data_IF_894377997578
#
_entry.id   IF_894377997578
#
_cell.length_a   1.000
_cell.length_b   1.000
_cell.length_c   1.000
_cell.angle_alpha   90.00
_cell.angle_beta   90.00
_cell.angle_gamma   90.00
#
_symmetry.space_group_name_H-M   'P 1'
#
loop_
_entity.id
_entity.type
_entity.pdbx_description
1 polymer ?
#
# COMPACT_ATOMS: atom_id res chain seq x y z
N UNK A 1 18.53 8.10 -9.68
CA UNK A 1 18.64 6.48 -10.30
C UNK A 1 16.82 6.45 -10.40
N UNK A 2 16.92 5.79 -11.54
CA UNK A 2 15.65 5.13 -11.58
C UNK A 2 15.72 4.10 -11.34
N UNK A 3 14.65 3.32 -10.99
CA UNK A 3 14.12 2.12 -10.03
C UNK A 3 12.95 1.24 -10.83
N UNK A 4 12.84 0.12 -11.58
CA UNK A 4 11.87 -0.55 -12.03
C UNK A 4 11.82 -2.07 -11.50
N UNK A 5 10.52 -2.39 -11.04
CA UNK A 5 10.16 -3.99 -11.05
C UNK A 5 10.11 -4.77 -12.10
N UNK A 6 11.00 -5.99 -11.85
CA UNK A 6 11.18 -7.29 -12.93
C UNK A 6 10.98 -8.34 -12.28
N UNK A 7 9.73 -9.39 -12.83
CA UNK A 7 9.36 -10.37 -12.41
C UNK A 7 10.47 -11.16 -13.00
N UNK A 8 10.44 -12.49 -12.14
CA UNK A 8 11.24 -13.76 -12.32
C UNK A 8 12.46 -13.76 -11.42
N UNK A 9 13.31 -14.32 -12.00
CA UNK A 9 14.55 -14.51 -11.09
C UNK A 9 15.77 -13.74 -11.23
N UNK A 10 16.38 -13.01 -10.61
CA UNK A 10 17.76 -12.61 -10.76
C UNK A 10 18.93 -13.03 -11.45
N UNK A 11 18.88 -13.43 -12.77
CA UNK A 11 19.94 -14.13 -13.35
C UNK A 11 20.46 -13.42 -14.69
N UNK A 12 21.60 -12.62 -14.29
CA UNK A 12 22.17 -12.05 -15.43
C UNK A 12 22.68 -12.88 -16.18
N UNK A 13 22.92 -12.24 -18.14
CA UNK A 13 21.92 -11.04 -18.01
C UNK A 13 20.13 -10.98 -18.10
N UNK A 14 20.04 -9.94 -17.44
CA UNK A 14 18.23 -9.91 -17.02
C UNK A 14 17.72 -9.45 -18.79
N UNK A 15 16.66 -9.96 -19.61
CA UNK A 15 15.94 -9.56 -20.72
C UNK A 15 14.59 -8.84 -20.02
N UNK A 16 14.26 -7.43 -19.97
CA UNK A 16 12.86 -6.91 -19.66
C UNK A 16 12.21 -7.07 -20.80
N UNK A 17 11.04 -8.17 -20.59
CA UNK A 17 10.14 -8.42 -21.71
C UNK A 17 8.77 -7.80 -21.69
N UNK A 18 8.86 -6.99 -19.94
CA UNK A 18 7.01 -5.80 -19.95
C UNK A 18 7.53 -4.78 -21.20
N UNK A 19 6.36 -4.69 -21.86
CA UNK A 19 6.21 -3.58 -23.08
C UNK A 19 6.37 -2.25 -22.59
N UNK A 20 5.51 -2.05 -21.29
CA UNK A 20 5.17 -0.96 -20.69
C UNK A 20 6.51 -0.44 -20.32
N UNK A 21 6.93 -1.30 -19.65
CA UNK A 21 8.53 -0.34 -18.48
C UNK A 21 9.51 -0.75 -19.58
N UNK A 22 9.41 -1.64 -20.64
CA UNK A 22 10.57 -1.75 -21.50
C UNK A 22 10.03 -0.44 -22.47
N UNK A 23 9.15 0.19 -22.87
CA UNK A 23 9.04 1.31 -23.35
C UNK A 23 9.64 2.78 -22.60
N UNK A 24 9.17 2.64 -20.88
CA UNK A 24 9.55 3.72 -20.20
C UNK A 24 11.17 3.98 -20.29
N UNK A 25 11.85 2.47 -20.19
CA UNK A 25 13.51 2.97 -20.26
C UNK A 25 13.91 3.57 -21.45
N UNK A 26 13.45 2.90 -22.52
CA UNK A 26 14.05 2.86 -24.11
C UNK A 26 14.18 3.89 -24.09
N UNK A 27 12.24 4.38 -25.09
CA UNK A 27 11.54 5.60 -25.20
C UNK A 27 11.69 6.73 -24.55
N UNK A 28 10.96 6.43 -23.21
CA UNK A 28 10.54 8.09 -22.10
C UNK A 28 11.94 8.45 -21.82
N UNK A 29 12.89 7.28 -20.93
CA UNK A 29 13.86 8.05 -20.35
C UNK A 29 15.44 7.83 -21.41
N UNK A 30 14.81 7.22 -22.24
CA UNK A 30 16.07 7.00 -23.47
C UNK A 30 17.25 6.37 -22.90
N UNK A 31 17.06 5.24 -22.18
CA UNK A 31 18.21 4.85 -22.05
C UNK A 31 19.31 4.35 -22.68
N UNK A 32 20.57 4.31 -22.78
CA UNK A 32 21.25 4.03 -23.79
C UNK A 32 22.65 2.73 -22.95
N UNK A 33 23.56 2.46 -23.74
CA UNK A 33 24.40 1.42 -23.28
C UNK A 33 25.38 1.93 -22.09
N UNK A 34 25.65 1.38 -21.41
CA UNK A 34 26.55 1.43 -19.90
C UNK A 34 25.65 2.35 -18.89
N UNK A 35 23.94 2.96 -19.22
CA UNK A 35 23.26 3.47 -18.04
C UNK A 35 23.03 2.75 -17.31
N UNK A 36 22.66 3.12 -15.73
CA UNK A 36 22.74 2.63 -14.81
C UNK A 36 21.35 2.72 -14.10
N UNK A 37 20.88 1.52 -13.77
CA UNK A 37 19.10 1.83 -13.04
C UNK A 37 19.67 0.69 -12.00
N UNK A 38 18.10 0.84 -10.98
CA UNK A 38 17.80 -0.28 -9.64
C UNK A 38 17.41 -1.16 -10.71
N UNK A 39 17.05 -2.27 -10.86
CA UNK A 39 16.44 -3.47 -10.34
C UNK A 39 15.57 -3.84 -9.09
N UNK A 40 13.99 -4.53 -8.94
CA UNK A 40 13.29 -4.77 -7.82
C UNK A 40 12.99 -6.30 -8.68
N UNK A 41 13.25 -7.68 -8.13
CA UNK A 41 13.05 -8.57 -8.26
C UNK A 41 12.01 -9.14 -7.69
N UNK A 42 10.99 -10.07 -7.64
CA UNK A 42 10.34 -10.89 -6.59
C UNK A 42 10.82 -10.79 -5.49
N UNK A 43 12.43 -11.32 -5.13
CA UNK A 43 12.71 -11.18 -3.79
C UNK A 43 12.71 -9.92 -3.54
N UNK A 44 12.14 -8.84 -3.39
CA UNK A 44 12.50 -8.08 -2.66
C UNK A 44 14.05 -6.85 -2.46
N UNK A 45 15.08 -7.60 -3.53
CA UNK A 45 15.99 -6.79 -3.39
C UNK A 45 16.59 -5.85 -4.47
N UNK A 46 16.94 -4.92 -4.29
CA UNK A 46 17.30 -4.39 -5.28
C UNK A 46 18.85 -4.78 -5.65
N UNK A 47 19.22 -4.62 -6.74
CA UNK A 47 20.63 -4.71 -7.91
C UNK A 47 19.93 -3.80 -8.53
N UNK A 48 21.61 -3.31 -8.46
CA UNK A 48 22.53 -2.28 -9.83
C UNK A 48 22.47 -2.85 -10.59
N UNK A 49 21.98 -2.33 -11.99
CA UNK A 49 21.21 -2.85 -13.22
C UNK A 49 21.89 -1.66 -14.42
N UNK A 50 23.51 -2.39 -15.39
CA UNK A 50 23.82 -1.60 -16.21
C UNK A 50 22.99 -2.39 -17.91
N UNK A 51 22.79 -1.42 -18.62
CA UNK A 51 22.25 -2.17 -19.80
C UNK A 51 23.70 -2.03 -20.77
N UNK A 52 23.54 -3.44 -21.29
CA UNK A 52 24.14 -4.14 -22.22
C UNK A 52 23.86 -4.18 -23.85
N UNK A 53 22.94 -4.10 -23.89
CA UNK A 53 22.15 -3.69 -25.16
C UNK A 53 20.78 -3.33 -25.47
N UNK A 54 20.54 -2.20 -25.90
CA UNK A 54 18.85 -1.70 -25.95
C UNK A 54 18.51 -2.12 -26.72
N UNK A 55 18.85 -3.22 -27.74
CA UNK A 55 17.83 -3.81 -28.87
C UNK A 55 17.41 -4.19 -28.41
N UNK A 56 18.13 -5.35 -27.84
CA UNK A 56 17.86 -7.08 -26.70
C UNK A 56 17.18 -6.92 -25.51
N UNK A 57 17.16 -5.51 -25.52
CA UNK A 57 17.12 -4.91 -23.72
C UNK A 57 17.20 -5.39 -23.04
N UNK A 58 18.78 -5.45 -22.82
CA UNK A 58 19.47 -6.51 -21.67
C UNK A 58 20.20 -5.84 -20.82
N UNK A 59 20.49 -6.18 -19.30
CA UNK A 59 21.10 -5.29 -18.51
C UNK A 59 21.84 -6.77 -18.14
N UNK A 60 23.42 -6.34 -17.40
CA UNK A 60 24.39 -7.35 -16.61
C UNK A 60 23.72 -6.58 -14.90
N UNK A 61 23.67 -7.37 -14.16
CA UNK A 61 23.38 -7.38 -12.79
C UNK A 61 24.93 -6.91 -12.50
N UNK A 62 25.07 -5.88 -11.16
CA UNK A 62 26.55 -5.32 -11.11
C UNK A 62 26.42 -5.39 -9.83
N UNK A 63 26.02 -5.08 -8.87
CA UNK A 63 25.40 -5.72 -7.49
C UNK A 63 24.58 -5.34 -6.78
N UNK A 64 24.04 -6.19 -5.51
CA UNK A 64 22.94 -6.41 -5.04
C UNK A 64 23.11 -5.16 -3.70
N UNK A 65 22.10 -4.14 -3.86
CA UNK A 65 22.17 -2.78 -2.76
C UNK A 65 21.18 -3.31 -1.63
N UNK A 66 22.62 -3.19 -0.33
CA UNK A 66 21.77 -3.30 1.18
C UNK A 66 21.06 -2.27 1.59
N UNK A 67 19.48 -1.94 0.58
CA UNK A 67 19.04 -0.88 1.01
C UNK A 67 17.54 -1.41 0.93
N UNK A 68 17.23 -1.67 2.22
CA UNK A 68 15.76 -1.86 2.65
C UNK A 68 15.08 -0.64 3.12
N UNK A 69 14.02 -0.02 2.40
CA UNK A 69 13.13 1.05 3.14
C UNK A 69 11.66 0.68 3.47
N UNK A 70 11.19 -0.57 3.44
CA UNK A 70 10.17 -1.60 4.28
C UNK A 70 10.06 -0.80 5.44
N UNK A 71 8.15 -0.80 5.98
CA UNK A 71 8.31 -0.76 7.46
C UNK A 71 8.40 -2.22 8.27
N UNK A 72 9.35 -2.00 9.44
CA UNK A 72 9.18 -3.13 10.21
C UNK A 72 8.11 -4.38 10.54
N UNK A 73 6.91 -3.25 10.41
CA UNK A 73 5.75 -4.35 10.16
C UNK A 73 4.78 -4.20 8.72
N UNK A 74 4.00 -5.10 8.49
CA UNK A 74 3.31 -5.51 7.52
C UNK A 74 1.75 -4.18 7.75
N UNK A 75 1.46 -3.23 7.20
CA UNK A 75 0.64 -2.63 7.45
C UNK A 75 -0.41 -2.59 6.09
N UNK A 76 -1.57 -3.04 6.13
CA UNK A 76 -2.74 -3.02 5.53
C UNK A 76 -3.61 -2.07 5.94
N UNK A 77 -3.87 -1.11 4.52
CA UNK A 77 -4.92 -0.14 4.67
C UNK A 77 -6.65 -0.60 3.74
N UNK A 78 -7.52 -0.39 4.70
CA UNK A 78 -8.29 -0.75 4.33
C UNK A 78 -9.60 0.35 4.08
N UNK A 79 -10.13 0.89 3.14
CA UNK A 79 -11.05 1.98 2.84
C UNK A 79 -12.36 1.73 2.60
N UNK A 80 -13.51 1.93 2.61
CA UNK A 80 -15.01 2.04 2.50
C UNK A 80 -14.89 2.45 1.12
N UNK A 81 -15.84 1.69 -0.27
CA UNK A 81 -15.45 2.04 -1.16
C UNK A 81 -15.98 3.69 -1.79
N UNK A 82 -14.71 4.41 -1.50
CA UNK A 82 -15.05 6.50 -1.21
C UNK A 82 -15.57 6.71 -3.32
N UNK A 83 -15.32 7.93 -3.40
CA UNK A 83 -16.23 8.78 -4.17
C UNK A 83 -15.46 9.08 -5.10
N UNK A 84 -15.24 8.80 -6.47
CA UNK A 84 -15.07 9.74 -7.77
C UNK A 84 -13.11 8.92 -7.66
N UNK A 85 -12.08 9.71 -7.30
CA UNK A 85 -10.59 9.08 -7.44
C UNK A 85 -10.00 9.08 -6.63
N UNK A 86 -10.36 9.31 -5.12
CA UNK A 86 -9.60 9.13 -3.85
C UNK A 86 -9.43 8.24 -3.98
N UNK A 87 -9.42 6.68 -3.98
CA UNK A 87 -9.13 5.51 -3.81
C UNK A 87 -7.46 5.58 -4.83
N UNK A 88 -7.66 6.27 -5.77
CA UNK A 88 -6.53 5.94 -6.60
C UNK A 88 -5.28 7.33 -5.73
N UNK A 89 -5.93 8.16 -4.91
CA UNK A 89 -5.37 9.23 -4.60
C UNK A 89 -4.42 8.50 -3.37
N UNK A 90 -5.36 7.76 -2.34
CA UNK A 90 -5.33 7.09 -1.29
C UNK A 90 -4.00 6.03 -1.53
N UNK A 91 -4.13 4.65 -2.76
CA UNK A 91 -3.28 3.63 -3.13
C UNK A 91 -2.08 4.72 -3.63
N UNK A 92 -1.51 5.49 -4.30
CA UNK A 92 -0.80 6.15 -4.66
C UNK A 92 0.29 6.91 -3.30
N UNK A 93 -0.28 8.00 -2.79
CA UNK A 93 -0.37 8.10 -0.59
C UNK A 93 0.12 7.07 0.21
N UNK A 94 -0.63 6.29 0.39
CA UNK A 94 -0.24 5.21 1.46
C UNK A 94 1.00 4.08 0.72
N UNK A 95 0.92 3.99 -0.09
CA UNK A 95 2.49 2.90 -1.10
C UNK A 95 3.75 4.22 -0.75
N UNK A 96 3.44 5.45 -1.35
CA UNK A 96 4.83 6.33 -0.64
C UNK A 96 4.77 6.07 0.54
N UNK A 97 4.37 6.25 1.70
CA UNK A 97 4.32 5.95 3.20
C UNK A 97 4.15 4.54 3.48
N UNK A 98 4.91 3.46 2.75
CA UNK A 98 5.12 1.87 3.33
C UNK A 98 3.95 1.24 3.19
N UNK A 99 3.07 1.37 2.76
CA UNK A 99 1.69 0.37 2.87
C UNK A 99 1.94 -1.15 2.39
N UNK A 100 1.82 -1.98 3.13
CA UNK A 100 2.02 -3.45 2.53
C UNK A 100 1.03 -3.88 1.54
N UNK A 101 -0.34 -3.64 2.17
CA UNK A 101 -1.52 -4.07 1.46
C UNK A 101 -2.53 -2.93 1.37
N UNK A 102 -3.26 -2.81 0.39
CA UNK A 102 -4.48 -2.11 0.08
C UNK A 102 -5.66 -2.56 -0.13
N UNK A 103 -6.76 -2.20 0.55
CA UNK A 103 -8.11 -3.05 0.83
C UNK A 103 -9.22 -2.08 0.26
N UNK A 104 -10.14 -2.43 -0.08
CA UNK A 104 -11.44 -1.09 -0.27
C UNK A 104 -12.49 -2.45 -0.03
N UNK A 105 -13.47 -2.06 0.56
CA UNK A 105 -14.75 -2.75 0.65
C UNK A 105 -15.88 -1.97 0.69
N UNK A 106 -17.07 -2.64 0.18
CA UNK A 106 -18.65 -1.64 -0.08
C UNK A 106 -19.14 -1.97 1.53
N UNK A 107 -18.53 -0.64 2.43
CA UNK A 107 -19.49 0.21 3.35
C UNK A 107 -20.71 0.34 3.65
N UNK A 108 -21.53 0.49 4.20
CA UNK A 108 -23.14 0.46 4.10
C UNK A 108 -23.05 2.04 3.79
N UNK A 109 -22.45 2.81 4.09
CA UNK A 109 -22.66 4.45 3.75
C UNK A 109 -21.52 5.04 2.34
N UNK A 110 -21.23 3.55 1.72
CA UNK A 110 -20.47 3.75 0.49
C UNK A 110 -21.75 4.66 -0.35
N UNK A 111 -20.95 5.37 -1.31
CA UNK A 111 -22.04 5.89 -2.54
C UNK A 111 -21.70 5.00 -3.74
N UNK A 112 -20.38 5.18 -3.79
CA UNK A 112 -20.29 3.98 -4.73
C UNK A 112 -20.40 2.60 -4.52
N UNK A 113 -20.97 2.08 -5.59
CA UNK A 113 -21.09 0.88 -5.94
C UNK A 113 -20.79 0.27 -6.92
N UNK A 114 -19.69 -0.70 -6.63
CA UNK A 114 -19.08 -1.40 -7.74
C UNK A 114 -19.23 -2.95 -7.75
N UNK A 115 -19.71 -3.13 -9.01
CA UNK A 115 -19.83 -5.00 -9.35
C UNK A 115 -18.62 -5.64 -9.73
N UNK A 116 -18.89 -6.73 -9.79
CA UNK A 116 -17.19 -7.19 -9.86
C UNK A 116 -16.60 -7.16 -11.44
N UNK A 117 -17.05 -6.78 -12.56
CA UNK A 117 -16.57 -6.77 -14.01
C UNK A 117 -15.75 -5.01 -13.59
N UNK A 118 -16.41 -4.17 -12.87
CA UNK A 118 -15.61 -2.38 -12.55
C UNK A 118 -14.64 -2.73 -11.48
N UNK A 119 -15.25 -3.86 -10.65
CA UNK A 119 -13.79 -4.05 -9.69
C UNK A 119 -12.78 -4.34 -10.23
N UNK A 120 -12.90 -5.84 -11.21
CA UNK A 120 -11.50 -5.99 -11.83
C UNK A 120 -10.52 -4.51 -12.82
N UNK A 121 -11.47 -4.31 -13.33
CA UNK A 121 -10.60 -2.82 -13.96
C UNK A 121 -10.41 -1.95 -13.28
N UNK A 122 -10.94 -1.67 -12.05
CA UNK A 122 -10.00 -0.75 -10.95
C UNK A 122 -9.19 -1.50 -10.23
N UNK A 123 -8.95 -2.66 -10.05
CA UNK A 123 -7.59 -3.35 -9.75
C UNK A 123 -6.75 -3.12 -10.03
N UNK A 124 -6.75 -3.19 -11.80
CA UNK A 124 -5.25 -3.30 -12.79
C UNK A 124 -5.14 -1.65 -13.04
N UNK A 125 -6.27 -0.72 -12.67
CA UNK A 125 -5.83 0.48 -12.43
C UNK A 125 -4.82 1.00 -10.95
N UNK A 126 -5.42 0.63 -10.36
CA UNK A 126 -4.87 0.56 -8.81
C UNK A 126 -3.55 0.19 -8.66
N UNK A 127 -3.44 -1.32 -9.08
CA UNK A 127 -2.14 -1.89 -9.21
C UNK A 127 -0.85 -1.14 -10.21
N UNK A 128 -1.40 -0.19 -11.23
CA UNK A 128 -0.57 0.73 -12.07
C UNK A 128 0.02 1.85 -11.45
N UNK A 129 -1.01 2.21 -10.21
CA UNK A 129 -0.88 3.19 -9.53
C UNK A 129 0.49 2.97 -8.38
N UNK A 130 -0.42 1.94 -7.75
CA UNK A 130 0.70 1.21 -6.92
C UNK A 130 2.16 1.11 -7.45
N UNK A 131 2.21 0.72 -8.76
CA UNK A 131 3.61 0.43 -8.85
C UNK A 131 4.11 1.71 -9.08
N UNK A 132 3.71 2.52 -9.78
CA UNK A 132 4.66 3.90 -10.82
C UNK A 132 4.99 4.24 -8.67
N UNK A 133 4.05 4.34 -8.01
CA UNK A 133 4.62 5.25 -6.57
C UNK A 133 5.63 4.32 -5.77
N UNK A 134 5.49 3.04 -5.85
CA UNK A 134 6.57 2.22 -5.39
C UNK A 134 7.96 2.42 -6.28
N UNK A 135 7.93 2.49 -7.52
CA UNK A 135 9.41 2.83 -8.17
C UNK A 135 9.79 3.84 -7.80
N UNK A 136 8.75 5.60 -8.04
CA UNK A 136 9.38 6.64 -7.41
C UNK A 136 9.66 6.49 -6.10
N UNK A 137 8.99 6.15 -4.83
CA UNK A 137 9.53 6.07 -3.12
C UNK A 137 10.26 5.08 -3.07
N UNK A 138 11.23 4.41 -4.20
CA UNK A 138 11.83 3.88 -3.94
C UNK A 138 11.88 1.79 -3.02
N UNK A 139 10.75 2.22 -3.03
CA UNK A 139 9.88 1.19 -2.30
C UNK A 139 10.86 -0.40 -3.05
N UNK A 140 10.95 -1.54 -1.71
CA UNK A 140 11.20 -3.21 -2.17
C UNK A 140 10.49 -4.04 -2.13
N UNK A 141 9.01 -3.52 -2.49
CA UNK A 141 7.77 -4.07 -2.63
C UNK A 141 6.66 -3.52 -3.17
N UNK A 142 6.27 -3.85 -4.08
CA UNK A 142 4.44 -3.09 -4.77
C UNK A 142 3.76 -2.96 -3.88
N UNK A 143 2.76 -2.87 -2.97
CA UNK A 143 1.65 -3.48 -2.34
C UNK A 143 0.77 -4.22 -3.15
N UNK A 144 0.13 -5.47 -2.43
CA UNK A 144 -0.75 -5.87 -3.00
C UNK A 144 -2.28 -4.84 -3.34
N UNK A 145 -3.36 -5.04 -4.28
CA UNK A 145 -4.57 -4.25 -4.11
C UNK A 145 -5.58 -5.42 -3.78
N UNK A 146 -6.60 -5.40 -3.05
CA UNK A 146 -8.09 -6.34 -3.04
C UNK A 146 -8.77 -5.55 -2.97
N UNK A 147 -9.46 -5.22 -3.81
CA UNK A 147 -11.49 -4.99 -3.60
C UNK A 147 -12.24 -6.20 -3.36
N UNK A 148 -12.71 -5.82 -2.07
CA UNK A 148 -14.02 -6.94 -1.67
C UNK A 148 -15.21 -6.72 -2.84
N UNK A 149 -15.55 -7.69 -3.15
CA UNK A 149 -17.39 -7.23 -3.63
C UNK A 149 -18.55 -7.38 -3.09
N UNK A 150 -17.76 -8.39 -1.18
CA UNK A 150 -19.30 -8.03 -0.13
C UNK A 150 -18.70 -7.75 0.85
N UNK A 151 -19.04 -7.90 1.80
CA UNK A 151 -18.63 -7.18 3.29
C UNK A 151 -18.53 -8.72 4.00
N UNK A 152 -19.00 -9.56 3.38
CA UNK A 152 -18.93 -11.05 4.55
C UNK A 152 -17.48 -11.47 4.25
N UNK A 153 -17.10 -11.52 2.71
CA UNK A 153 -15.87 -12.01 2.36
C UNK A 153 -14.70 -10.74 3.16
N UNK A 154 -15.09 -9.42 3.36
CA UNK A 154 -14.04 -8.59 4.02
C UNK A 154 -13.52 -9.39 5.76
N UNK A 155 -14.92 -9.22 5.98
CA UNK A 155 -14.73 -9.74 7.67
C UNK A 155 -14.32 -11.21 7.85
N UNK A 156 -14.68 -11.86 6.94
CA UNK A 156 -13.89 -13.32 6.87
C UNK A 156 -11.98 -13.21 6.78
N UNK A 157 -11.88 -12.09 6.32
CA UNK A 157 -10.21 -11.53 6.19
C UNK A 157 -9.56 -11.01 7.62
N UNK A 158 -10.41 -10.65 8.48
CA UNK A 158 -9.72 -10.00 9.66
C UNK A 158 -9.13 -10.78 10.38
N UNK A 159 -9.10 -12.21 11.00
CA UNK A 159 -8.26 -12.65 11.60
C UNK A 159 -7.12 -13.25 11.27
N UNK A 160 -6.80 -12.82 10.33
CA UNK A 160 -5.24 -13.30 9.78
C UNK A 160 -4.20 -12.05 10.51
N UNK A 161 -5.00 -10.41 11.03
CA UNK A 161 -4.14 -9.65 11.48
C UNK A 161 -3.68 -10.00 12.92
N UNK A 162 -2.76 -9.34 13.70
CA UNK A 162 -2.11 -9.27 14.77
C UNK A 162 -2.92 -7.75 15.52
N UNK A 163 -3.00 -7.06 14.88
CA UNK A 163 -3.89 -5.90 15.59
C UNK A 163 -4.96 -4.97 14.02
N UNK A 164 -6.07 -5.01 14.97
CA UNK A 164 -6.98 -4.30 13.90
C UNK A 164 -7.49 -2.80 14.49
N UNK A 165 -7.54 -1.76 13.65
CA UNK A 165 -7.72 -0.30 14.21
C UNK A 165 -8.62 0.07 13.54
N UNK A 166 -9.71 0.47 13.33
CA UNK A 166 -11.09 1.13 12.86
C UNK A 166 -10.67 2.78 13.23
N UNK A 167 -10.67 3.18 12.51
CA UNK A 167 -10.56 4.78 12.90
C UNK A 167 -12.46 5.37 12.67
N UNK A 168 -12.72 5.92 13.95
CA UNK A 168 -13.55 6.54 14.09
C UNK A 168 -13.69 7.70 15.02
N UNK A 169 -14.33 8.89 14.88
CA UNK A 169 -14.27 9.63 15.22
C UNK A 169 -15.02 10.23 16.49
N UNK A 170 -16.13 9.17 17.17
CA UNK A 170 -16.47 9.55 17.82
C UNK A 170 -15.74 9.28 19.38
N UNK A 171 -14.72 8.03 18.85
CA UNK A 171 -13.76 7.37 20.26
C UNK A 171 -12.96 9.02 20.36
N UNK A 172 -12.72 9.32 19.04
CA UNK A 172 -11.91 10.80 19.42
C UNK A 172 -12.47 11.69 20.28
N UNK A 173 -13.66 11.60 20.47
CA UNK A 173 -14.58 12.74 21.52
C UNK A 173 -14.14 12.01 22.79
N UNK A 174 -14.51 10.84 23.43
CA UNK A 174 -14.24 10.56 24.84
C UNK A 174 -12.89 10.29 24.76
N UNK A 175 -11.79 10.88 24.43
CA UNK A 175 -10.43 10.91 24.83
C UNK A 175 -9.54 9.82 24.60
N UNK A 176 -9.75 8.90 24.25
CA UNK A 176 -9.40 7.39 23.16
C UNK A 176 -7.96 8.28 22.17
N UNK A 177 -7.38 9.53 22.45
CA UNK A 177 -6.34 10.01 21.46
C UNK A 177 -4.92 9.02 21.75
N UNK A 178 -4.82 8.45 22.36
CA UNK A 178 -3.85 7.68 22.75
C UNK A 178 -3.71 6.22 21.92
N UNK A 179 -5.34 5.64 21.45
CA UNK A 179 -5.81 4.02 21.10
C UNK A 179 -4.58 4.13 20.42
N UNK A 180 -4.21 4.76 19.02
CA UNK A 180 -3.36 4.55 17.71
C UNK A 180 -2.43 4.52 18.54
N UNK A 181 -1.68 5.28 19.20
CA UNK A 181 0.07 4.59 19.77
C UNK A 181 -0.02 3.39 21.08
N UNK A 182 -0.99 3.66 22.09
CA UNK A 182 -1.13 1.79 22.17
C UNK A 182 -1.04 0.65 21.15
N UNK A 183 -1.59 0.42 20.45
CA UNK A 183 -2.05 -0.05 19.26
C UNK A 183 -0.68 -0.55 18.61
N UNK A 184 -0.22 0.45 18.25
CA UNK A 184 1.20 0.68 17.30
C UNK A 184 2.35 0.07 18.26
N UNK A 185 2.19 0.19 19.91
CA UNK A 185 3.51 0.40 20.78
C UNK A 185 3.63 -1.11 21.00
N UNK A 186 5.10 -1.81 20.85
CA UNK A 186 4.87 -3.17 21.24
C UNK A 186 4.85 -4.25 19.99
N UNK A 187 4.41 -3.66 18.84
CA UNK A 187 4.13 -4.69 17.91
C UNK A 187 5.58 -5.05 17.44
N UNK A 188 5.75 -6.48 17.22
CA UNK A 188 6.98 -7.03 16.83
C UNK A 188 7.54 -6.81 15.43
N UNK A 189 8.53 -6.91 14.64
CA UNK A 189 9.11 -6.87 14.03
C UNK A 189 7.86 -8.32 12.68
N UNK A 190 7.65 -7.82 11.26
CA UNK A 190 6.79 -8.43 10.52
C UNK A 190 5.09 -8.72 10.82
N UNK A 191 4.56 -8.09 12.50
CA UNK A 191 3.63 -8.42 13.06
C UNK A 191 2.53 -7.31 11.46
N UNK A 192 1.36 -7.86 11.73
CA UNK A 192 0.41 -7.57 10.44
C UNK A 192 -0.57 -6.70 10.79
N UNK A 193 -0.62 -5.73 10.74
CA UNK A 193 -1.50 -4.51 11.01
C UNK A 193 -2.72 -4.05 10.13
N UNK A 194 -4.30 -3.87 10.36
CA UNK A 194 -5.26 -3.66 9.67
C UNK A 194 -5.67 -2.14 9.97
N UNK A 195 -5.44 -1.11 9.36
CA UNK A 195 -6.19 0.13 9.62
C UNK A 195 -7.54 0.15 8.40
N UNK A 196 -8.74 0.24 9.21
CA UNK A 196 -10.27 -0.17 8.84
C UNK A 196 -10.60 1.80 8.96
N UNK A 197 -10.79 2.56 7.31
CA UNK A 197 -11.35 3.71 7.48
C UNK A 197 -12.82 3.65 6.29
N UNK A 198 -14.10 4.49 7.27
CA UNK A 198 -14.64 4.66 6.52
C UNK A 198 -14.76 5.52 5.05
N UNK A 199 -16.11 5.26 4.01
CA UNK A 199 -16.14 6.28 3.00
C UNK A 199 -16.63 7.68 3.11
N UNK A 200 -17.10 8.49 2.91
CA UNK A 200 -17.69 9.59 2.91
C UNK A 200 -18.54 10.29 4.24
N UNK A 201 -19.14 9.08 4.29
CA UNK A 201 -20.57 8.87 4.94
C UNK A 201 -19.75 8.23 6.59
N UNK A 202 -18.65 7.62 6.71
CA UNK A 202 -18.58 7.34 8.05
C UNK A 202 -18.87 5.75 7.77
N UNK A 203 -18.54 5.01 8.55
CA UNK A 203 -18.72 3.89 9.28
C UNK A 203 -19.95 3.28 10.04
N UNK A 204 -20.89 2.74 9.72
CA UNK A 204 -22.45 2.50 10.43
C UNK A 204 -22.23 1.93 11.48
N UNK A 205 -23.22 1.50 12.64
CA UNK A 205 -23.00 1.23 13.99
C UNK A 205 -23.02 0.16 13.79
N UNK A 206 -23.56 -0.72 12.68
CA UNK A 206 -23.72 -2.02 13.01
C UNK A 206 -22.16 -2.36 11.98
N UNK A 207 -22.10 -1.73 11.45
CA UNK A 207 -19.91 -1.99 10.87
C UNK A 207 -19.18 -2.40 12.16
N UNK A 208 -19.20 -1.28 12.89
CA UNK A 208 -18.65 -0.78 14.42
C UNK A 208 -18.55 -2.30 15.28
N UNK A 209 -19.79 -2.67 15.36
CA UNK A 209 -20.24 -3.55 16.26
C UNK A 209 -19.33 -5.10 15.68
N UNK A 210 -19.55 -5.07 14.44
CA UNK A 210 -19.28 -6.25 13.69
C UNK A 210 -17.18 -6.19 13.86
N UNK A 211 -16.98 -5.18 13.74
CA UNK A 211 -15.38 -4.92 13.44
C UNK A 211 -14.65 -4.85 15.16
N UNK A 212 -15.63 -4.74 16.29
CA UNK A 212 -15.32 -4.93 18.06
C UNK A 212 -15.71 -6.72 17.71
N UNK A 213 -16.44 -6.99 17.18
CA UNK A 213 -16.56 -8.47 17.57
C UNK A 213 -15.28 -9.26 17.18
N UNK A 214 -14.95 -8.49 15.70
CA UNK A 214 -13.04 -9.31 15.47
C UNK A 214 -12.47 -8.73 16.24
N UNK A 215 -12.19 -8.26 17.30
CA UNK A 215 -10.87 -7.61 18.23
C UNK A 215 -10.59 -6.50 17.95
N UNK A 216 -11.43 -5.20 16.68
CA UNK A 216 -11.14 -4.22 16.53
C UNK A 216 -11.02 -3.24 17.55
N UNK A 217 -9.80 -2.34 17.43
CA UNK A 217 -9.88 -1.18 18.39
C UNK A 217 -10.64 0.27 18.03
N UNK A 218 -11.35 0.47 18.36
CA UNK A 218 -11.55 2.00 18.06
C UNK A 218 -10.41 3.51 18.29
N UNK A 219 -9.81 4.31 17.30
CA UNK A 219 -9.16 5.05 17.49
C UNK A 219 -9.60 6.01 17.23
N UNK A 220 -9.41 7.10 17.71
CA UNK A 220 -9.50 8.54 17.05
C UNK A 220 -8.07 9.22 16.29
N UNK A 221 -8.50 10.07 16.05
CA UNK A 221 -7.28 10.11 14.71
C UNK A 221 -6.89 12.24 15.55
N UNK A 222 -7.08 12.16 16.52
CA UNK A 222 -6.77 13.85 16.84
C UNK A 222 -8.60 14.66 16.58
N UNK A 223 -8.24 15.71 17.25
CA UNK A 223 -9.56 16.77 17.13
C UNK A 223 -10.13 17.03 16.02
N UNK A 224 -9.62 17.31 15.06
CA UNK A 224 -10.14 17.50 14.03
C UNK A 224 -10.45 16.44 12.86
N UNK A 225 -12.02 16.56 12.18
CA UNK A 225 -12.30 15.75 11.15
C UNK A 225 -11.62 15.70 9.86
N UNK A 226 -11.09 14.38 9.68
CA UNK A 226 -10.45 14.17 8.22
C UNK A 226 -11.29 13.70 7.22
N UNK A 227 -10.43 14.17 6.16
CA UNK A 227 -11.47 13.65 5.18
C UNK A 227 -11.12 11.91 5.01
N UNK A 228 -11.82 11.47 4.45
CA UNK A 228 -11.47 9.80 4.12
C UNK A 228 -10.31 9.52 3.43
N UNK A 229 -9.78 10.67 2.40
CA UNK A 229 -8.85 10.17 2.08
C UNK A 229 -7.32 11.13 2.64
N UNK A 230 -7.90 12.01 3.75
CA UNK A 230 -6.57 12.03 4.83
C UNK A 230 -5.97 11.15 5.90
N UNK A 231 -7.47 10.71 6.52
CA UNK A 231 -7.35 9.71 7.17
C UNK A 231 -6.20 8.70 7.20
N UNK A 232 -5.97 8.06 6.27
CA UNK A 232 -5.01 7.04 5.46
C UNK A 232 -3.80 7.14 5.82
N UNK A 233 -3.67 8.91 5.48
CA UNK A 233 -2.36 9.32 4.89
C UNK A 233 -1.72 9.67 6.54
N UNK A 234 -2.31 9.97 7.23
CA UNK A 234 -2.56 11.06 8.87
C UNK A 234 -1.82 9.78 9.66
N UNK A 235 -2.78 8.40 9.64
CA UNK A 235 -2.70 7.27 10.87
C UNK A 235 -1.01 6.30 9.89
N UNK A 236 -1.26 6.44 8.56
CA UNK A 236 0.36 6.07 8.25
C UNK A 236 1.88 6.57 8.45
N UNK A 237 1.07 7.44 8.37
CA UNK A 237 2.68 8.34 8.66
C UNK A 237 2.78 8.62 10.40
N UNK A 238 1.69 8.58 11.08
CA UNK A 238 2.18 8.62 12.49
C UNK A 238 2.66 6.98 12.98
N UNK A 239 1.96 5.80 12.61
CA UNK A 239 2.68 4.90 12.52
C UNK A 239 4.12 5.00 12.28
N UNK A 240 4.51 5.46 10.71
CA UNK A 240 5.91 5.40 10.44
C UNK A 240 6.78 6.21 11.84
N UNK A 241 6.71 7.18 11.92
CA UNK A 241 7.02 8.45 12.83
C UNK A 241 7.65 7.20 14.39
N UNK A 242 6.33 6.28 15.06
CA UNK A 242 6.64 5.44 15.95
C UNK A 242 7.45 4.56 15.60
N UNK A 243 7.67 3.78 14.46
CA UNK A 243 8.53 2.35 14.06
C UNK A 243 9.49 2.53 14.02
N UNK A 244 9.73 3.94 12.69
CA UNK A 244 10.77 4.33 12.08
C UNK A 244 11.77 5.40 12.82
N UNK A 245 11.45 6.09 13.52
CA UNK A 245 12.13 7.33 14.15
C UNK A 245 12.30 7.80 15.25
N UNK A 246 11.34 6.27 16.33
CA UNK A 246 11.61 6.61 17.76
C UNK A 246 12.45 5.45 18.08
N UNK A 247 13.96 5.57 17.71
CA UNK A 247 15.13 4.21 18.43
C UNK A 247 15.85 5.36 19.22
#
# INVERSE_FOLDING_TARGET
>A
MQQYFVKGSAISPVTIEDKETSKHMFQVMRLKEEDEVTLVFDDGIKRLARVLDVEARQFELVEELDDNVELPVQVTISSGFPKGDKLEFITQKVTELGASQIWAFPADWSVAKWDGKKLGKKVEKLEKIALGAAEQSKRNVVPSIHLFENKADFLAQLDQFDRILVAYEEAAKEGEAAALIKAVTGLEKGAKLLFIFGPEGGLSPAEIENFEAKGAVLAGLGPRILRAETAPLYALSALSVLVELEK
#
